data_IF_970752888273
#
_entry.id   IF_970752888273
#
_cell.length_a   1.000
_cell.length_b   1.000
_cell.length_c   1.000
_cell.angle_alpha   90.00
_cell.angle_beta   90.00
_cell.angle_gamma   90.00
#
_symmetry.space_group_name_H-M   'P 1'
#
loop_
_entity.id
_entity.type
_entity.pdbx_description
1 polymer ?
#
# COMPACT_ATOMS: atom_id res chain seq x y z
N UNK A 1 15.88 19.94 -0.01
CA UNK A 1 15.28 18.72 -1.18
C UNK A 1 14.98 17.44 -0.64
N UNK A 2 14.52 16.81 0.23
CA UNK A 2 14.68 15.50 0.99
C UNK A 2 14.71 14.61 -0.12
N UNK A 3 15.40 13.52 0.31
CA UNK A 3 15.75 12.22 -0.60
C UNK A 3 14.85 11.45 0.47
N UNK A 4 13.84 11.34 -0.99
CA UNK A 4 12.73 10.23 -0.94
C UNK A 4 13.79 8.81 -1.09
N UNK A 5 13.76 8.24 0.05
CA UNK A 5 14.34 6.81 -0.07
C UNK A 5 13.60 6.00 -0.98
N UNK A 6 13.60 6.35 -2.15
CA UNK A 6 12.94 5.09 -2.97
C UNK A 6 12.91 3.40 -2.92
N UNK A 7 12.31 3.21 -1.82
CA UNK A 7 12.37 1.97 -1.61
C UNK A 7 12.16 1.12 -2.25
N UNK A 8 13.37 0.10 -3.10
CA UNK A 8 13.33 -0.21 -3.87
C UNK A 8 12.75 -1.79 -3.81
N UNK A 9 11.23 -2.28 -3.87
CA UNK A 9 10.56 -3.82 -3.54
C UNK A 9 11.61 -4.63 -3.67
N UNK A 10 12.54 -4.21 -4.56
CA UNK A 10 13.30 -5.69 -5.49
C UNK A 10 14.42 -6.41 -4.08
N UNK A 11 14.62 -5.36 -2.95
CA UNK A 11 15.38 -6.20 -1.92
C UNK A 11 14.69 -6.67 -0.96
N UNK A 12 12.94 -6.59 -0.97
CA UNK A 12 12.56 -7.55 -0.09
C UNK A 12 12.83 -8.90 -0.37
N UNK A 13 13.23 -9.96 0.79
CA UNK A 13 13.00 -11.54 0.87
C UNK A 13 11.61 -12.15 0.14
N UNK A 14 11.69 -13.09 -0.64
CA UNK A 14 10.07 -13.55 -1.28
C UNK A 14 10.51 -14.71 -0.53
N UNK A 15 8.83 -15.13 0.00
CA UNK A 15 8.95 -16.61 0.72
C UNK A 15 8.07 -17.51 -0.86
N UNK A 16 8.72 -18.22 -0.74
CA UNK A 16 8.04 -19.44 -1.87
C UNK A 16 7.88 -20.83 -1.00
N UNK A 17 6.27 -21.06 -1.23
CA UNK A 17 5.87 -22.03 -0.50
C UNK A 17 5.49 -23.73 -1.81
N UNK A 18 5.67 -24.48 -1.44
CA UNK A 18 5.84 -25.77 -1.98
C UNK A 18 4.77 -25.81 -3.18
N UNK A 19 3.53 -25.40 -2.72
CA UNK A 19 2.59 -25.03 -3.57
C UNK A 19 2.12 -24.02 -4.63
N UNK A 20 3.28 -23.61 -5.16
CA UNK A 20 3.78 -22.24 -5.88
C UNK A 20 3.73 -20.90 -5.63
N UNK A 21 2.77 -20.53 -4.33
CA UNK A 21 2.29 -19.55 -3.76
C UNK A 21 3.91 -18.97 -3.29
N UNK A 22 4.11 -17.07 -4.16
CA UNK A 22 4.92 -16.49 -3.05
C UNK A 22 4.04 -15.55 -2.61
N UNK A 23 4.68 -14.93 -1.29
CA UNK A 23 4.64 -13.78 -0.04
C UNK A 23 5.86 -13.16 -0.44
N UNK A 24 5.68 -11.60 -0.54
CA UNK A 24 6.39 -10.78 -0.60
C UNK A 24 5.70 -10.00 0.57
N UNK A 25 6.64 -9.37 1.11
CA UNK A 25 5.77 -8.33 2.28
C UNK A 25 7.12 -7.29 2.48
N UNK A 26 7.05 -6.09 1.56
CA UNK A 26 8.12 -5.18 2.04
C UNK A 26 7.71 -4.42 2.91
N UNK A 27 8.61 -4.15 3.93
CA UNK A 27 8.43 -2.38 4.66
C UNK A 27 7.85 -1.49 3.64
N UNK A 28 6.93 -0.58 3.97
CA UNK A 28 6.90 0.52 3.17
C UNK A 28 6.23 1.31 3.61
N UNK A 29 6.73 3.16 3.20
CA UNK A 29 5.83 4.00 3.79
C UNK A 29 5.71 4.52 2.43
N UNK A 30 4.18 4.95 2.75
CA UNK A 30 3.63 5.70 1.69
C UNK A 30 2.83 7.09 1.59
N UNK A 31 3.33 8.13 1.16
CA UNK A 31 2.94 9.66 1.37
C UNK A 31 1.64 9.60 0.62
N UNK A 32 0.69 10.05 0.93
CA UNK A 32 -0.43 10.17 -0.17
C UNK A 32 -0.66 11.77 -0.20
N UNK A 33 -1.40 12.00 -1.10
CA UNK A 33 -2.29 13.53 -1.28
C UNK A 33 -3.50 13.41 -0.48
N UNK A 34 -3.64 14.52 0.20
CA UNK A 34 -5.01 14.15 0.96
C UNK A 34 -5.47 15.71 0.92
N UNK A 35 -7.00 15.74 0.38
CA UNK A 35 -7.53 17.47 0.39
C UNK A 35 -7.99 18.04 1.50
N UNK A 36 -7.40 18.79 2.60
CA UNK A 36 -7.79 19.44 3.84
C UNK A 36 -8.51 19.98 3.88
N UNK A 37 -9.37 19.68 4.81
CA UNK A 37 -10.61 20.94 5.09
C UNK A 37 -10.50 21.65 6.56
N UNK A 38 -9.52 22.91 6.21
CA UNK A 38 -9.53 23.58 7.82
C UNK A 38 -10.35 24.40 7.94
N UNK A 39 -11.96 24.32 7.93
CA UNK A 39 -12.78 25.30 8.45
C UNK A 39 -12.70 24.71 10.06
N UNK A 40 -12.87 23.88 10.78
CA UNK A 40 -13.05 23.75 12.06
C UNK A 40 -11.65 23.75 12.57
N UNK A 41 -10.56 24.18 12.53
CA UNK A 41 -9.54 23.94 12.73
C UNK A 41 -9.48 24.72 14.54
N UNK A 42 -9.12 24.23 15.86
CA UNK A 42 -8.08 22.45 15.42
C UNK A 42 -8.89 21.34 15.94
N UNK A 43 -10.74 21.47 15.77
CA UNK A 43 -11.56 20.29 16.04
C UNK A 43 -11.85 19.81 14.58
N UNK A 44 -11.23 20.06 13.30
CA UNK A 44 -11.72 20.10 12.06
C UNK A 44 -11.81 18.06 11.75
N UNK A 45 -12.17 17.64 10.94
CA UNK A 45 -11.77 16.05 10.55
C UNK A 45 -11.24 15.93 9.53
N UNK A 46 -10.30 15.01 9.08
CA UNK A 46 -9.33 14.88 8.03
C UNK A 46 -10.29 13.59 7.09
N UNK A 47 -10.38 13.31 5.86
CA UNK A 47 -10.85 11.80 5.37
C UNK A 47 -9.53 11.57 4.56
N UNK A 48 -8.97 11.07 3.94
CA UNK A 48 -7.70 10.71 3.30
C UNK A 48 -7.89 9.32 2.73
N UNK A 49 -8.30 9.33 1.24
CA UNK A 49 -7.79 8.07 0.40
C UNK A 49 -6.85 7.83 -0.13
N UNK A 50 -6.26 6.26 0.03
CA UNK A 50 -5.34 5.92 -0.48
C UNK A 50 -5.76 5.08 -1.67
N UNK A 51 -5.32 4.78 -2.41
CA UNK A 51 -5.50 4.33 -3.78
C UNK A 51 -4.55 3.42 -4.19
N UNK A 52 -4.31 1.76 -3.69
CA UNK A 52 -3.42 1.19 -4.24
C UNK A 52 -3.38 0.16 -5.40
N UNK A 53 -2.84 -0.13 -6.59
CA UNK A 53 -3.51 -0.48 -7.91
C UNK A 53 -2.06 -1.15 -8.78
N UNK A 54 -1.79 -1.87 -9.37
CA UNK A 54 -0.91 -2.27 -10.33
C UNK A 54 -0.38 -0.86 -11.41
N UNK A 55 0.71 -0.45 -11.43
CA UNK A 55 1.29 0.60 -12.77
C UNK A 55 0.80 0.48 -13.87
N UNK A 56 1.62 -0.80 -14.33
CA UNK A 56 1.41 -1.25 -15.55
C UNK A 56 0.85 -2.35 -16.33
N UNK A 57 -0.12 -3.17 -15.24
CA UNK A 57 -1.36 -4.25 -15.55
C UNK A 57 -2.18 -3.57 -15.31
N UNK A 58 -3.20 -4.37 -16.23
CA UNK A 58 -4.60 -3.95 -16.19
C UNK A 58 -5.36 -4.97 -15.12
N UNK A 59 -6.80 -4.73 -14.90
CA UNK A 59 -7.48 -5.85 -14.02
C UNK A 59 -7.62 -6.99 -14.41
N UNK A 60 -7.55 -7.04 -15.68
CA UNK A 60 -7.65 -8.30 -16.55
C UNK A 60 -6.18 -9.04 -16.83
N UNK A 61 -5.25 -8.58 -16.16
CA UNK A 61 -3.93 -9.22 -16.15
C UNK A 61 -3.58 -9.61 -14.64
N UNK A 62 -4.27 -8.38 -13.63
CA UNK A 62 -3.84 -9.14 -12.65
C UNK A 62 -4.97 -8.46 -11.64
N UNK A 63 -5.51 -9.47 -11.26
CA UNK A 63 -6.41 -9.49 -10.05
C UNK A 63 -5.98 -8.98 -8.44
N UNK A 64 -5.98 -7.34 -8.27
CA UNK A 64 -5.65 -7.35 -6.35
C UNK A 64 -6.73 -7.65 -5.58
N UNK A 65 -5.99 -7.83 -4.57
CA UNK A 65 -7.34 -8.35 -3.73
C UNK A 65 -7.05 -8.28 -2.20
N UNK A 66 -7.25 -7.48 -1.43
CA UNK A 66 -7.51 -6.92 -0.32
C UNK A 66 -7.08 -8.35 0.51
N UNK A 67 -6.46 -8.90 1.03
CA UNK A 67 -6.35 -9.50 2.22
C UNK A 67 -6.80 -9.19 3.45
N UNK A 68 -8.21 -10.19 3.86
CA UNK A 68 -8.40 -10.52 5.03
C UNK A 68 -8.37 -10.97 5.60
N UNK A 69 -7.53 -10.21 6.86
CA UNK A 69 -7.19 -10.47 8.30
C UNK A 69 -8.00 -11.38 9.20
N UNK A 70 -8.89 -12.30 8.93
CA UNK A 70 -10.02 -13.00 9.87
C UNK A 70 -9.09 -12.65 11.16
N UNK A 71 -9.30 -12.10 12.08
CA UNK A 71 -8.77 -11.26 13.72
C UNK A 71 -9.51 -12.62 14.24
N UNK A 72 -8.43 -13.90 14.68
CA UNK A 72 -8.22 -14.84 15.22
C UNK A 72 -6.99 -15.31 15.47
N UNK A 73 -6.49 -14.85 15.57
CA UNK A 73 -5.23 -15.69 16.58
C UNK A 73 -4.86 -14.29 17.74
#
# INVERSE_FOLDING_TARGET
VGSSSIENYGDTPFVVYPNGKVRCSARTQFQVICDLDLRLWPFDTQVCDLEIGSWTYSGEQINLRFLEHRATD
#
